data_IF_062084165478
#
_entry.id   IF_062084165478
#
_cell.length_a   1.000
_cell.length_b   1.000
_cell.length_c   1.000
_cell.angle_alpha   90.00
_cell.angle_beta   90.00
_cell.angle_gamma   90.00
#
_symmetry.space_group_name_H-M   'P 1'
#
loop_
_entity.id
_entity.type
_entity.pdbx_description
1 polymer ?
#
# COMPACT_ATOMS: atom_id res chain seq x y z
N UNK A 1 4.62 -18.36 -18.98
CA UNK A 1 3.82 -16.39 -18.28
C UNK A 1 4.99 -16.02 -17.60
N UNK A 2 5.64 -14.84 -17.80
CA UNK A 2 6.10 -13.32 -17.06
C UNK A 2 5.98 -13.55 -16.40
N UNK A 3 6.76 -14.26 -15.09
CA UNK A 3 6.43 -14.14 -13.21
C UNK A 3 6.51 -13.39 -12.68
N UNK A 4 6.39 -11.54 -13.69
CA UNK A 4 6.94 -10.85 -12.94
C UNK A 4 6.00 -9.76 -12.61
N UNK A 5 6.58 -8.57 -12.28
CA UNK A 5 5.43 -7.62 -12.02
C UNK A 5 5.03 -6.74 -13.60
N UNK A 6 3.81 -6.31 -14.09
CA UNK A 6 3.38 -5.27 -15.09
C UNK A 6 4.46 -4.38 -15.12
N UNK A 7 5.27 -4.21 -16.65
CA UNK A 7 5.33 -2.97 -16.89
C UNK A 7 5.07 -1.65 -16.48
N UNK A 8 5.74 -0.61 -16.12
CA UNK A 8 4.74 0.65 -15.16
C UNK A 8 4.13 1.49 -16.38
N UNK A 9 4.52 1.52 -18.16
CA UNK A 9 3.64 1.47 -18.68
C UNK A 9 2.56 0.59 -19.85
N UNK A 10 2.15 -0.29 -18.78
CA UNK A 10 1.14 -1.36 -18.97
C UNK A 10 0.11 -0.27 -19.06
N UNK A 11 -0.98 -0.18 -19.95
CA UNK A 11 -2.17 0.51 -20.35
C UNK A 11 -3.25 -0.40 -19.82
N UNK A 12 -4.54 -0.39 -18.82
CA UNK A 12 -5.69 -0.64 -18.84
C UNK A 12 -6.92 -0.15 -19.17
N UNK A 13 -8.05 -1.04 -19.73
CA UNK A 13 -9.26 -0.22 -20.15
C UNK A 13 -9.64 -1.11 -18.90
N UNK A 14 -10.75 -0.14 -18.76
CA UNK A 14 -11.54 -0.24 -17.33
C UNK A 14 -13.19 0.43 -17.84
N UNK A 15 -14.37 0.43 -17.20
CA UNK A 15 -15.67 1.22 -17.88
C UNK A 15 -16.04 1.48 -16.52
N UNK A 16 -17.02 2.80 -15.70
CA UNK A 16 -16.98 2.73 -14.73
C UNK A 16 -19.01 1.97 -14.75
N UNK A 17 -19.07 1.26 -13.58
CA UNK A 17 -20.32 0.28 -13.91
C UNK A 17 -21.93 1.39 -13.55
N UNK A 18 -21.85 2.37 -12.95
CA UNK A 18 -22.78 3.52 -12.71
C UNK A 18 -23.03 4.37 -13.83
N UNK A 19 -22.23 4.15 -15.08
CA UNK A 19 -22.10 4.46 -16.19
C UNK A 19 -21.30 3.83 -17.61
N UNK A 20 -21.72 2.80 -17.59
CA UNK A 20 -20.88 1.49 -18.19
C UNK A 20 -20.13 2.51 -19.96
N UNK A 21 -20.83 3.78 -20.57
CA UNK A 21 -20.55 4.01 -21.77
C UNK A 21 -19.35 5.07 -21.33
N UNK A 22 -18.91 5.37 -20.14
CA UNK A 22 -17.78 6.20 -19.75
C UNK A 22 -16.59 5.24 -19.87
N UNK A 23 -15.80 4.74 -20.89
CA UNK A 23 -13.92 4.06 -20.33
C UNK A 23 -13.13 4.53 -20.75
N UNK A 24 -12.71 4.43 -19.53
CA UNK A 24 -11.09 5.00 -19.13
C UNK A 24 -9.97 3.67 -19.46
N UNK A 25 -8.98 4.99 -19.58
CA UNK A 25 -7.55 4.21 -20.32
C UNK A 25 -6.64 4.86 -19.30
N UNK A 26 -5.97 3.96 -18.62
CA UNK A 26 -4.38 4.63 -17.81
C UNK A 26 -3.54 2.86 -17.35
N UNK A 27 -2.42 3.50 -16.89
CA UNK A 27 -1.81 2.59 -15.75
C UNK A 27 -2.44 2.46 -14.86
N UNK A 28 -2.41 1.68 -14.17
CA UNK A 28 -2.41 0.60 -12.96
C UNK A 28 -1.72 0.94 -11.60
N UNK A 29 -1.61 1.74 -10.57
CA UNK A 29 -0.79 1.31 -9.46
C UNK A 29 -1.53 1.10 -8.01
N UNK A 30 -0.83 -0.15 -7.24
CA UNK A 30 -0.83 -0.31 -6.16
C UNK A 30 -0.66 1.03 -5.16
N UNK A 31 -1.04 1.84 -4.25
CA UNK A 31 -0.66 2.50 -3.41
C UNK A 31 -0.76 1.83 -1.85
N UNK A 32 0.16 2.07 -0.77
CA UNK A 32 0.03 1.42 0.62
C UNK A 32 0.06 2.19 1.31
N UNK A 33 -0.50 2.06 2.53
CA UNK A 33 -0.18 2.59 3.93
C UNK A 33 -0.50 1.29 4.82
N UNK A 34 0.41 1.64 5.93
CA UNK A 34 0.39 0.28 6.86
C UNK A 34 -0.43 1.56 8.12
N UNK A 35 -1.34 0.95 9.03
CA UNK A 35 -1.92 1.59 9.86
C UNK A 35 -1.13 2.27 10.92
N UNK A 36 -1.62 3.40 11.30
CA UNK A 36 -1.46 4.81 12.17
C UNK A 36 -0.01 5.36 11.19
N UNK A 37 0.24 5.25 10.23
CA UNK A 37 0.96 6.04 9.59
C UNK A 37 0.95 7.02 9.25
N UNK A 38 -0.58 7.89 9.11
CA UNK A 38 -1.04 8.97 8.66
C UNK A 38 -1.11 9.77 10.32
N UNK A 39 0.16 9.54 11.00
CA UNK A 39 0.86 10.29 12.32
C UNK A 39 1.81 11.48 11.72
N UNK A 40 2.30 11.01 10.65
CA UNK A 40 3.29 11.63 9.86
C UNK A 40 2.34 12.72 9.11
N UNK A 41 1.38 13.18 9.08
CA UNK A 41 0.93 14.24 8.47
C UNK A 41 1.35 15.35 9.20
N UNK A 42 1.74 15.21 10.94
CA UNK A 42 1.76 16.47 11.85
C UNK A 42 3.17 16.94 11.17
N UNK A 43 3.69 16.38 10.87
CA UNK A 43 5.43 16.56 10.62
C UNK A 43 5.76 16.82 9.05
N UNK A 44 6.68 17.64 8.60
CA UNK A 44 7.16 17.89 7.44
C UNK A 44 8.59 17.16 7.47
N UNK A 45 9.24 16.61 6.24
CA UNK A 45 10.67 15.92 6.17
C UNK A 45 11.79 16.86 6.53
N UNK A 46 11.40 18.35 6.86
CA UNK A 46 11.91 19.46 6.88
C UNK A 46 12.01 19.45 8.79
N UNK A 47 10.97 19.27 9.18
CA UNK A 47 10.92 18.99 10.79
C UNK A 47 11.05 17.46 11.30
N UNK A 48 11.18 16.88 11.00
CA UNK A 48 11.47 15.45 11.11
C UNK A 48 12.05 14.25 10.41
N UNK A 49 13.35 13.95 10.91
CA UNK A 49 13.65 12.99 9.73
C UNK A 49 13.25 11.58 9.84
N UNK A 50 13.46 10.82 9.00
CA UNK A 50 12.81 9.15 8.81
C UNK A 50 13.06 8.64 9.78
N UNK A 51 14.07 8.42 10.23
CA UNK A 51 14.10 7.87 11.53
C UNK A 51 13.67 7.92 13.20
N UNK A 52 13.75 9.32 12.99
CA UNK A 52 12.90 9.67 14.47
C UNK A 52 11.63 9.58 14.03
N UNK A 53 11.14 10.04 13.03
CA UNK A 53 9.92 9.61 13.16
C UNK A 53 9.32 7.80 12.90
N UNK A 54 10.15 7.38 12.23
CA UNK A 54 9.99 5.56 12.48
C UNK A 54 9.38 5.17 14.20
N UNK A 55 10.86 5.77 14.88
CA UNK A 55 10.72 5.34 16.57
C UNK A 55 9.38 5.58 17.26
N UNK A 56 9.24 6.63 16.60
CA UNK A 56 7.61 6.91 17.14
C UNK A 56 6.47 6.54 16.63
N UNK A 57 6.62 6.27 15.44
CA UNK A 57 5.32 5.43 14.96
C UNK A 57 5.76 3.74 15.23
N UNK A 58 6.55 3.30 15.40
CA UNK A 58 7.14 1.61 16.18
C UNK A 58 6.88 2.08 17.51
N UNK A 59 6.97 2.80 18.46
CA UNK A 59 6.56 3.03 19.66
C UNK A 59 4.92 3.13 19.89
N UNK A 60 4.36 3.52 18.57
CA UNK A 60 2.70 3.91 19.13
C UNK A 60 1.85 2.49 18.38
N UNK A 61 2.56 1.72 17.29
CA UNK A 61 1.64 0.88 16.18
C UNK A 61 2.11 -0.63 16.46
N UNK A 62 3.56 -0.85 16.54
CA UNK A 62 4.28 -2.29 16.27
C UNK A 62 3.04 -3.23 16.92
N UNK A 63 2.67 -3.35 18.15
CA UNK A 63 2.16 -4.54 18.94
C UNK A 63 0.65 -3.30 19.12
N UNK A 64 0.05 -2.84 18.53
CA UNK A 64 -1.35 -2.52 18.67
C UNK A 64 -2.43 -3.59 18.49
N UNK A 65 -2.02 -4.40 16.93
CA UNK A 65 -3.18 -5.27 16.72
C UNK A 65 -3.19 -6.44 17.48
N UNK A 66 -1.64 -6.83 17.93
CA UNK A 66 -1.70 -7.64 18.66
C UNK A 66 -2.55 -7.46 20.45
N UNK A 67 -1.79 -6.66 20.66
CA UNK A 67 -2.72 -6.23 22.42
C UNK A 67 -4.12 -6.05 21.86
N UNK A 68 -4.92 -5.90 20.86
CA UNK A 68 -6.36 -6.30 20.95
C UNK A 68 -6.94 -7.30 20.18
N UNK A 69 -6.23 -7.65 19.77
CA UNK A 69 -6.55 -9.44 18.90
C UNK A 69 -5.13 -10.09 18.97
N UNK A 70 -4.73 -10.69 20.03
CA UNK A 70 -3.65 -11.92 20.29
C UNK A 70 -3.79 -13.19 19.61
N UNK A 71 -5.32 -13.28 19.36
CA UNK A 71 -5.52 -14.84 18.59
C UNK A 71 -4.98 -14.77 17.06
N UNK A 72 -5.20 -13.19 16.60
CA UNK A 72 -5.41 -12.83 15.42
C UNK A 72 -3.42 -12.82 14.97
N UNK A 73 -3.67 -11.52 16.00
CA UNK A 73 -2.22 -11.20 15.20
C UNK A 73 -0.61 -11.28 15.92
N UNK A 74 0.22 -11.63 15.28
CA UNK A 74 1.49 -11.36 16.13
C UNK A 74 1.92 -10.40 17.18
N UNK A 75 2.90 -10.30 17.72
CA UNK A 75 3.79 -8.97 18.16
C UNK A 75 4.32 -8.38 16.86
N UNK A 76 4.28 -7.24 16.60
CA UNK A 76 4.49 -6.38 15.56
C UNK A 76 3.97 -6.41 13.74
N UNK A 77 2.74 -6.85 13.65
CA UNK A 77 1.88 -7.27 12.88
C UNK A 77 1.16 -5.45 13.16
N UNK A 78 1.16 -5.14 11.64
CA UNK A 78 0.66 -3.70 11.58
C UNK A 78 -0.18 -4.00 9.93
N UNK A 79 -0.96 -4.06 10.13
CA UNK A 79 -2.06 -3.76 9.25
C UNK A 79 -1.94 -2.92 7.81
N UNK A 80 -1.93 -3.62 6.28
CA UNK A 80 -1.56 -2.35 5.24
C UNK A 80 -2.99 -2.29 4.55
N UNK A 81 -3.13 -0.87 4.55
CA UNK A 81 -4.26 -0.66 3.72
C UNK A 81 -3.83 -0.36 2.06
N UNK A 82 -4.62 -0.61 1.59
CA UNK A 82 -4.40 -0.68 0.05
C UNK A 82 -5.06 0.25 -0.55
N UNK A 83 -4.82 1.08 -1.96
CA UNK A 83 -5.40 1.78 -3.08
C UNK A 83 -4.86 1.50 -4.56
N UNK A 84 -5.69 1.76 -5.28
CA UNK A 84 -5.48 1.95 -6.59
C UNK A 84 -5.70 3.30 -6.65
N UNK A 85 -3.91 3.73 -6.54
CA UNK A 85 -3.41 5.01 -6.75
C UNK A 85 -4.38 6.46 -7.77
N UNK A 86 -4.68 5.60 -9.00
CA UNK A 86 -5.86 6.42 -9.56
C UNK A 86 -6.42 5.14 -10.47
N UNK A 87 -7.63 5.44 -9.62
CA UNK A 87 -8.35 6.80 -9.79
C UNK A 87 -8.79 7.39 -8.07
N UNK A 88 -8.07 6.33 -7.28
CA UNK A 88 -8.17 6.72 -5.69
C UNK A 88 -9.16 5.52 -5.02
N UNK A 89 -9.59 4.25 -5.36
CA UNK A 89 -10.03 3.84 -4.78
C UNK A 89 -9.40 2.42 -4.28
N UNK A 90 -10.66 1.77 -3.10
CA UNK A 90 -9.35 1.16 -2.18
C UNK A 90 -9.36 -0.40 -3.11
N UNK A 91 -8.50 -1.09 -3.00
CA UNK A 91 -8.16 -2.24 -3.78
C UNK A 91 -8.89 -3.56 -3.55
N UNK A 92 -9.17 -4.19 -4.97
CA UNK A 92 -10.26 -5.25 -4.11
C UNK A 92 -9.14 -6.52 -3.57
N UNK A 93 -10.31 -7.24 -3.14
CA UNK A 93 -9.40 -8.41 -2.50
C UNK A 93 -8.70 -8.13 -0.98
N UNK A 94 -8.21 -7.09 -0.55
CA UNK A 94 -8.15 -6.74 0.63
C UNK A 94 -8.54 -7.38 1.99
N UNK A 95 -7.74 -7.65 2.89
CA UNK A 95 -8.83 -8.21 3.57
C UNK A 95 -7.70 -7.52 5.83
N UNK A 96 -8.36 -7.75 6.31
CA UNK A 96 -7.78 -7.15 7.71
C UNK A 96 -9.02 -6.46 8.29
N UNK A 97 -8.51 -5.79 9.56
CA UNK A 97 -9.76 -5.44 10.26
C UNK A 97 -10.55 -3.62 9.67
N UNK A 98 -9.50 -3.74 8.85
CA UNK A 98 -9.68 -2.29 7.71
C UNK A 98 -9.90 -2.32 6.25
N UNK A 99 -10.54 -3.82 6.09
CA UNK A 99 -11.22 -4.34 5.29
C UNK A 99 -12.36 -3.21 4.70
N UNK A 100 -12.25 -2.40 3.46
CA UNK A 100 -13.15 -1.89 2.64
C UNK A 100 -14.68 -2.21 2.34
N UNK A 101 -15.70 -1.19 2.63
CA UNK A 101 -16.83 -1.82 2.13
C UNK A 101 -16.97 -1.99 0.91
N UNK A 102 -16.54 -0.66 -0.08
CA UNK A 102 -16.72 -0.80 -1.17
C UNK A 102 -15.09 -0.48 -1.91
N UNK A 103 -14.75 -1.34 -3.08
CA UNK A 103 -13.68 -0.91 -3.48
C UNK A 103 -13.48 -0.58 -5.04
N UNK A 104 -12.50 -0.32 -5.81
CA UNK A 104 -12.39 -0.89 -7.05
C UNK A 104 -13.27 -1.48 -7.99
N UNK A 105 -13.86 -2.50 -7.82
CA UNK A 105 -14.66 -3.41 -8.37
C UNK A 105 -16.23 -3.11 -8.10
N UNK A 106 -16.25 -2.40 -6.93
CA UNK A 106 -17.70 -1.70 -6.73
C UNK A 106 -18.05 -0.91 -7.65
N UNK A 107 -17.24 -0.29 -8.33
CA UNK A 107 -17.27 0.94 -8.94
C UNK A 107 -16.86 0.99 -10.29
N UNK A 108 -16.02 0.13 -10.53
CA UNK A 108 -15.91 -0.24 -11.85
C UNK A 108 -15.61 -1.88 -12.63
N UNK A 109 -15.42 -1.59 -13.95
CA UNK A 109 -15.50 -3.19 -14.28
C UNK A 109 -13.65 -3.72 -13.89
N UNK A 110 -13.54 -4.98 -14.21
CA UNK A 110 -12.50 -5.43 -14.43
C UNK A 110 -11.56 -5.26 -15.13
N UNK A 111 -10.36 -4.54 -14.98
CA UNK A 111 -9.61 -3.92 -16.15
C UNK A 111 -8.93 -5.16 -17.06
N UNK A 112 -8.81 -5.01 -18.25
CA UNK A 112 -8.18 -5.86 -19.52
C UNK A 112 -7.16 -4.75 -20.10
N UNK A 113 -6.07 -5.81 -19.96
CA UNK A 113 -4.95 -5.01 -20.79
C UNK A 113 -5.11 -4.78 -22.07
N UNK A 114 -4.60 -3.36 -22.72
CA UNK A 114 -5.00 -2.71 -24.06
C UNK A 114 -4.16 -3.56 -24.76
N UNK A 115 -3.22 -4.56 -25.17
CA UNK A 115 -2.40 -4.92 -26.02
C UNK A 115 -2.54 -6.24 -25.72
N UNK A 116 -3.12 -6.83 -25.05
CA UNK A 116 -3.23 -8.66 -24.89
C UNK A 116 -4.70 -9.18 -24.84
N UNK A 117 -5.61 -7.98 -24.37
CA UNK A 117 -7.49 -8.32 -24.15
C UNK A 117 -7.07 -9.52 -22.72
N UNK A 118 -6.14 -9.44 -22.18
CA UNK A 118 -6.03 -9.66 -20.63
C UNK A 118 -6.41 -9.14 -19.82
N UNK A 119 -7.27 -9.81 -18.43
CA UNK A 119 -7.97 -9.50 -17.11
C UNK A 119 -6.77 -9.13 -16.38
N UNK A 120 -7.18 -8.16 -15.70
CA UNK A 120 -5.38 -7.48 -14.47
C UNK A 120 -5.38 -8.83 -13.39
N UNK A 121 -3.81 -9.53 -13.01
CA UNK A 121 -4.21 -10.41 -12.36
C UNK A 121 -3.17 -8.79 -10.95
N UNK A 122 -3.96 -8.51 -10.19
CA UNK A 122 -3.74 -7.28 -9.15
C UNK A 122 -2.32 -7.77 -8.36
N UNK A 123 -1.87 -9.34 -8.09
CA UNK A 123 -0.74 -9.09 -7.37
C UNK A 123 0.34 -9.25 -8.29
N UNK A 124 0.31 -8.72 -9.75
CA UNK A 124 1.33 -8.25 -10.59
C UNK A 124 1.24 -7.10 -10.59
N UNK A 125 0.42 -6.20 -10.23
CA UNK A 125 0.09 -4.71 -10.45
C UNK A 125 1.56 -3.98 -9.79
N UNK A 126 2.28 -2.70 -9.99
CA UNK A 126 3.56 -2.01 -9.36
C UNK A 126 2.55 -1.21 -8.20
N UNK A 127 3.86 -1.87 -7.29
CA UNK A 127 2.95 -0.75 -5.88
C UNK A 127 4.17 0.59 -6.00
N UNK A 128 3.57 1.58 -5.36
CA UNK A 128 4.12 2.41 -5.84
C UNK A 128 5.46 2.84 -5.07
N UNK A 129 6.44 3.51 -5.13
CA UNK A 129 7.44 4.03 -4.30
C UNK A 129 6.95 5.08 -3.68
N UNK A 130 7.23 5.45 -2.21
CA UNK A 130 7.11 6.79 -1.28
C UNK A 130 8.43 7.44 -1.15
N UNK A 131 8.34 8.35 -0.52
CA UNK A 131 9.34 9.13 -0.33
C UNK A 131 9.02 9.96 0.73
N UNK A 132 10.14 10.06 1.70
CA UNK A 132 10.24 11.20 2.98
C UNK A 132 11.36 11.87 2.73
N UNK A 133 11.46 12.88 2.18
CA UNK A 133 12.51 13.90 1.99
C UNK A 133 11.65 15.78 1.29
N UNK A 134 12.58 16.83 1.86
CA UNK A 134 12.25 18.15 1.21
C UNK A 134 11.32 17.48 -0.09
N UNK A 135 10.11 18.41 0.42
CA UNK A 135 9.01 18.27 -0.78
C UNK A 135 8.55 17.30 -0.93
N UNK A 136 8.60 16.48 -0.57
CA UNK A 136 7.73 15.05 -0.71
C UNK A 136 7.68 14.00 0.74
N UNK A 137 6.62 14.27 1.11
CA UNK A 137 6.12 13.13 2.38
C UNK A 137 5.18 12.82 2.01
N UNK A 138 4.83 11.11 1.88
CA UNK A 138 4.50 10.33 1.75
C UNK A 138 3.81 9.35 2.98
N UNK A 139 2.58 9.21 3.11
CA UNK A 139 2.48 8.19 4.57
C UNK A 139 2.97 7.09 4.26
N UNK A 140 3.97 6.51 5.15
CA UNK A 140 4.97 5.40 4.65
C UNK A 140 6.10 5.45 3.95
N UNK A 141 6.00 6.72 3.67
CA UNK A 141 7.74 7.20 2.94
C UNK A 141 8.98 6.99 4.02
N UNK A 142 8.37 7.46 5.28
CA UNK A 142 9.41 7.07 6.10
C UNK A 142 10.26 5.96 6.44
N UNK A 143 9.12 5.03 6.40
CA UNK A 143 9.51 3.83 6.54
C UNK A 143 9.94 3.04 5.29
N UNK A 144 9.63 3.32 3.90
CA UNK A 144 10.36 2.33 3.12
C UNK A 144 11.79 3.08 2.76
N UNK A 145 12.23 4.35 3.40
CA UNK A 145 13.16 4.89 3.32
C UNK A 145 14.54 4.69 4.56
N UNK A 146 13.69 4.16 5.90
CA UNK A 146 14.41 3.72 6.83
C UNK A 146 14.70 1.98 6.58
N UNK A 147 14.08 0.91 5.94
CA UNK A 147 14.01 -0.50 5.78
C UNK A 147 14.52 -0.36 4.86
N UNK A 148 14.79 0.38 3.86
CA UNK A 148 14.73 0.01 2.25
C UNK A 148 13.66 -1.00 1.34
N UNK A 149 12.57 -0.70 2.12
CA UNK A 149 11.74 -2.18 1.99
C UNK A 149 10.35 -1.32 1.90
N UNK A 150 9.25 -2.20 0.72
CA UNK A 150 8.31 -2.55 0.60
C UNK A 150 7.47 -3.33 0.27
N UNK A 151 6.20 -3.35 0.54
CA UNK A 151 4.70 -4.69 0.54
C UNK A 151 5.01 -5.10 -0.88
N UNK A 152 4.82 -6.16 -0.75
CA UNK A 152 4.54 -7.37 -2.31
C UNK A 152 3.22 -6.87 -1.96
N UNK A 153 2.60 -6.90 -3.72
CA UNK A 153 1.19 -6.34 -3.94
C UNK A 153 0.17 -7.16 -2.92
N UNK A 154 -1.05 -6.22 -2.16
CA UNK A 154 -2.04 -6.61 -1.84
C UNK A 154 -1.30 -7.37 -0.24
N UNK A 155 -0.07 -7.45 0.05
CA UNK A 155 0.01 -8.08 1.23
C UNK A 155 -0.56 -7.64 2.38
N UNK A 156 -1.08 -7.77 3.04
CA UNK A 156 -2.53 -7.75 4.57
C UNK A 156 -1.59 -6.79 5.89
N UNK A 157 -0.49 -7.93 5.76
CA UNK A 157 0.52 -7.15 7.08
C UNK A 157 1.53 -7.17 6.72
N UNK A 158 2.26 -5.90 7.59
CA UNK A 158 3.78 -6.14 7.89
C UNK A 158 4.18 -6.85 9.22
N UNK A 159 5.31 -6.97 9.76
CA UNK A 159 6.05 -7.47 10.78
C UNK A 159 6.91 -6.55 11.12
N UNK A 160 7.02 -5.16 12.11
CA UNK A 160 7.76 -4.49 12.16
C UNK A 160 8.85 -4.48 13.15
N UNK A 161 9.03 -5.41 13.60
CA UNK A 161 10.05 -6.42 14.19
C UNK A 161 11.13 -7.06 13.37
N UNK A 162 10.28 -7.69 12.81
CA UNK A 162 11.26 -8.46 11.87
C UNK A 162 11.73 -7.85 10.70
N UNK A 163 11.32 -6.91 10.16
CA UNK A 163 11.43 -5.69 9.18
C UNK A 163 12.76 -4.78 9.61
N UNK A 164 12.47 -4.25 11.00
CA UNK A 164 13.92 -3.73 11.26
C UNK A 164 14.82 -4.91 11.44
N UNK A 165 14.80 -5.78 11.84
CA UNK A 165 16.11 -6.58 12.21
C UNK A 165 16.38 -7.12 11.19
N UNK A 166 15.60 -6.90 10.01
CA UNK A 166 16.46 -7.75 8.59
C UNK A 166 16.85 -6.47 8.04
N UNK A 167 16.29 -5.05 8.49
CA UNK A 167 17.06 -3.71 7.84
C UNK A 167 18.40 -3.29 9.13
N UNK A 168 18.64 -4.16 9.42
CA UNK A 168 19.66 -4.15 10.74
C UNK A 168 19.38 -3.03 11.64
N UNK A 169 18.28 -2.66 11.86
CA UNK A 169 17.95 -1.64 12.67
C UNK A 169 17.82 -2.13 14.08
N UNK A 170 18.57 -2.50 14.86
CA UNK A 170 18.66 -3.16 16.35
C UNK A 170 17.90 -2.35 17.60
N UNK A 171 16.55 -3.23 17.98
CA UNK A 171 16.10 -2.97 19.02
C UNK A 171 16.43 -2.48 20.42
#
# INVERSE_FOLDING_TARGET
MPNGPYPPTTQWTYSNRRNPGVVKTSTLHLYWEPDGSGFNENYTPDEVGARTLWDRWVAKVADLLHDQDPARYEPGDVAIDWTVWEPWEAAPFVRGPLKPKETFLTHFSTPMDTATEERVVWTRLPVLDLAWEPGQADKGGFIQQVLGWKPSPLQPVMNVHQLAEAAGLNS
#
